data_IF_536958587445
#
_entry.id   IF_536958587445
#
_cell.length_a   1.000
_cell.length_b   1.000
_cell.length_c   1.000
_cell.angle_alpha   90.00
_cell.angle_beta   90.00
_cell.angle_gamma   90.00
#
_symmetry.space_group_name_H-M   'P 1'
#
loop_
_entity.id
_entity.type
_entity.pdbx_description
1 polymer ?
#
# COMPACT_ATOMS: atom_id res chain seq x y z
N UNK A 1 -3.87 3.54 13.75
CA UNK A 1 -3.48 2.81 12.44
C UNK A 1 -4.02 3.51 11.24
N UNK A 2 -3.41 3.46 10.06
CA UNK A 2 -3.45 4.41 9.32
C UNK A 2 -4.17 3.47 7.86
N UNK A 3 -5.26 3.98 7.15
CA UNK A 3 -5.90 3.47 6.12
C UNK A 3 -5.50 4.07 4.99
N UNK A 4 -4.16 4.17 3.88
CA UNK A 4 -3.76 4.70 3.09
C UNK A 4 -4.61 3.89 1.56
N UNK A 5 -5.37 5.15 1.20
CA UNK A 5 -6.54 4.41 0.05
C UNK A 5 -6.59 5.92 -1.13
N UNK A 6 -6.63 5.38 -2.36
CA UNK A 6 -7.19 5.96 -3.49
C UNK A 6 -8.62 5.98 -3.43
N UNK A 7 -9.40 7.04 -3.04
CA UNK A 7 -11.07 7.07 -3.17
C UNK A 7 -12.03 6.85 -4.13
N UNK A 8 -11.64 6.82 -5.22
CA UNK A 8 -11.93 6.28 -6.82
C UNK A 8 -11.68 5.28 -6.56
N UNK A 9 -10.70 4.21 -6.34
CA UNK A 9 -10.55 2.62 -6.09
C UNK A 9 -11.50 1.86 -5.69
N UNK A 10 -12.08 1.10 -6.51
CA UNK A 10 -13.00 0.10 -5.86
C UNK A 10 -12.68 -0.86 -4.57
N UNK A 11 -11.44 -1.22 -4.96
CA UNK A 11 -10.65 -2.40 -4.02
C UNK A 11 -10.52 -1.65 -2.59
N UNK A 12 -10.18 -0.37 -2.89
CA UNK A 12 -10.03 0.55 -1.80
C UNK A 12 -11.30 1.02 -0.65
N UNK A 13 -12.37 1.10 -1.72
CA UNK A 13 -14.06 1.35 -1.35
C UNK A 13 -14.66 -0.16 -0.40
N UNK A 14 -14.26 -1.34 -1.26
CA UNK A 14 -14.23 -2.69 -0.51
C UNK A 14 -13.73 -2.52 0.77
N UNK A 15 -12.37 -2.24 1.10
CA UNK A 15 -11.59 -2.67 2.35
C UNK A 15 -11.91 -1.73 3.26
N UNK A 16 -12.25 -0.19 3.01
CA UNK A 16 -12.92 0.61 4.02
C UNK A 16 -14.32 0.15 4.45
N UNK A 17 -15.17 -0.33 3.53
CA UNK A 17 -16.57 -1.06 3.94
C UNK A 17 -15.96 -1.92 5.00
N UNK A 18 -15.54 -2.90 4.61
CA UNK A 18 -14.92 -3.70 5.71
C UNK A 18 -14.49 -3.37 6.95
N UNK A 19 -13.44 -2.26 6.86
CA UNK A 19 -13.23 -2.41 8.32
C UNK A 19 -14.51 -1.54 9.09
N UNK A 20 -15.16 -0.61 8.11
CA UNK A 20 -16.30 -0.02 8.98
C UNK A 20 -17.64 -1.12 9.20
N UNK A 21 -17.68 -2.00 8.78
CA UNK A 21 -18.73 -3.14 9.49
C UNK A 21 -17.97 -4.11 10.19
N UNK A 22 -16.82 -4.26 10.28
CA UNK A 22 -16.26 -4.29 11.44
C UNK A 22 -15.68 -3.46 12.59
N UNK A 23 -16.43 -2.25 12.89
CA UNK A 23 -16.19 -1.78 13.91
C UNK A 23 -14.75 -1.36 14.26
N UNK A 24 -13.54 -1.28 12.99
CA UNK A 24 -12.10 -0.81 13.37
C UNK A 24 -11.93 0.34 13.13
N UNK A 25 -11.33 1.10 13.95
CA UNK A 25 -10.90 2.51 13.98
C UNK A 25 -10.00 2.75 12.99
N UNK A 26 -9.67 3.81 11.98
CA UNK A 26 -8.71 4.46 11.63
C UNK A 26 -8.34 5.40 11.00
N UNK A 27 -7.67 6.49 10.94
CA UNK A 27 -7.37 7.50 9.97
C UNK A 27 -7.28 7.18 8.85
N UNK A 28 -8.29 7.93 7.92
CA UNK A 28 -8.42 7.96 6.24
C UNK A 28 -7.01 8.62 6.25
N UNK A 29 -6.07 8.78 5.36
CA UNK A 29 -5.51 9.09 3.97
C UNK A 29 -5.47 8.45 3.15
N UNK A 30 -5.34 10.05 1.92
CA UNK A 30 -5.33 9.57 0.14
C UNK A 30 -3.61 9.77 -0.20
N UNK A 31 -3.48 8.60 -0.70
CA UNK A 31 -2.34 7.93 -1.10
C UNK A 31 -2.32 9.12 -2.25
N UNK A 32 -3.06 9.79 -3.10
CA UNK A 32 -2.91 10.81 -4.32
C UNK A 32 -2.68 12.27 -4.10
N UNK A 33 -3.17 12.92 -2.74
CA UNK A 33 -2.69 13.64 -2.32
C UNK A 33 -1.69 13.81 -1.11
N UNK A 34 -1.71 13.04 -0.52
CA UNK A 34 -0.55 13.31 0.83
C UNK A 34 0.08 11.55 0.48
N UNK A 35 0.85 11.87 -0.71
CA UNK A 35 1.76 10.37 -1.20
C UNK A 35 2.73 10.34 0.00
N UNK A 36 2.97 8.58 -0.17
CA UNK A 36 3.72 8.37 1.34
C UNK A 36 5.54 8.80 0.93
N UNK A 37 6.14 9.37 1.82
CA UNK A 37 7.63 9.62 1.76
C UNK A 37 8.39 8.25 1.34
N UNK A 38 9.61 8.99 1.24
CA UNK A 38 11.01 7.81 0.61
C UNK A 38 11.21 6.89 2.26
N UNK A 39 10.87 8.19 3.46
CA UNK A 39 11.09 7.20 4.81
C UNK A 39 10.18 6.38 5.06
N UNK A 40 8.63 7.06 4.93
CA UNK A 40 7.82 6.02 5.37
C UNK A 40 7.82 4.87 4.50
N UNK A 41 8.05 5.13 3.21
CA UNK A 41 8.37 3.54 2.73
C UNK A 41 9.08 2.55 2.68
N UNK A 42 10.56 3.13 3.55
CA UNK A 42 11.42 2.44 4.03
C UNK A 42 11.05 1.75 4.78
N UNK A 43 10.18 2.42 6.26
CA UNK A 43 9.99 1.68 7.15
C UNK A 43 9.21 0.76 7.48
N UNK A 44 7.59 1.56 6.25
CA UNK A 44 6.96 0.09 5.74
C UNK A 44 7.29 -1.12 5.69
N UNK A 45 7.75 -1.25 4.69
CA UNK A 45 8.55 -2.19 3.70
C UNK A 45 9.35 -3.03 4.66
N UNK A 46 9.76 -2.49 5.64
CA UNK A 46 11.04 -3.52 6.60
C UNK A 46 10.01 -4.17 7.63
N UNK A 47 8.79 -3.33 8.39
CA UNK A 47 7.91 -3.46 9.35
C UNK A 47 6.89 -4.53 8.33
N UNK A 48 6.46 -4.75 6.95
CA UNK A 48 5.64 -5.45 6.11
C UNK A 48 6.26 -7.09 6.03
N UNK A 49 7.91 -7.07 5.80
CA UNK A 49 8.59 -8.63 5.42
C UNK A 49 8.17 -8.87 4.44
N UNK A 50 7.48 -7.90 3.65
CA UNK A 50 7.29 -8.24 2.35
C UNK A 50 8.68 -7.88 1.40
N UNK A 51 8.65 -8.27 -0.03
CA UNK A 51 9.15 -7.85 -1.42
C UNK A 51 9.26 -6.65 -1.49
N UNK A 52 9.95 -5.74 -1.63
CA UNK A 52 9.49 -4.15 -1.63
C UNK A 52 8.84 -4.26 -3.17
N UNK A 53 8.79 -5.08 -4.18
CA UNK A 53 7.98 -5.21 -5.55
C UNK A 53 6.67 -4.84 -4.90
N UNK A 54 6.32 -5.24 -4.18
CA UNK A 54 5.04 -5.74 -3.48
C UNK A 54 3.97 -4.56 -3.25
N UNK A 55 5.04 -3.02 -3.22
CA UNK A 55 4.51 -1.84 -3.10
C UNK A 55 4.39 -1.21 -4.20
N UNK A 56 4.54 -2.18 -5.45
CA UNK A 56 4.00 -1.40 -6.77
C UNK A 56 2.68 -1.78 -6.85
N UNK A 57 2.02 -0.91 -7.35
CA UNK A 57 0.83 -1.27 -8.05
C UNK A 57 0.43 -1.69 -9.79
N UNK A 58 1.15 -2.92 -10.03
CA UNK A 58 1.25 -3.24 -10.86
C UNK A 58 -0.19 -3.42 -12.37
N UNK A 59 -1.71 -3.05 -11.60
CA UNK A 59 -2.62 -2.75 -12.35
C UNK A 59 -2.63 -0.96 -12.94
N UNK A 60 -1.60 -0.53 -12.52
CA UNK A 60 -1.92 1.07 -12.83
C UNK A 60 -1.54 1.22 -14.32
N UNK A 61 -1.97 2.32 -14.29
CA UNK A 61 -1.69 2.80 -15.99
C UNK A 61 0.14 3.43 -15.76
N UNK A 62 0.40 4.13 -14.60
CA UNK A 62 1.89 4.60 -14.63
C UNK A 62 2.80 3.14 -14.20
N UNK A 63 2.54 1.95 -13.81
CA UNK A 63 3.47 1.02 -14.19
C UNK A 63 3.32 0.51 -15.32
N UNK A 64 2.56 0.64 -15.96
CA UNK A 64 2.43 -0.52 -17.47
C UNK A 64 3.10 0.58 -18.76
N UNK A 65 2.97 1.93 -18.88
CA UNK A 65 3.40 3.04 -19.46
C UNK A 65 4.89 3.05 -19.02
N UNK A 66 5.70 2.91 -17.20
CA UNK A 66 6.52 3.12 -17.79
C UNK A 66 7.12 1.67 -17.46
N UNK A 67 7.01 0.97 -18.40
CA UNK A 67 7.62 -0.59 -18.55
C UNK A 67 8.20 -1.21 -17.06
N UNK A 68 7.73 -0.88 -15.96
CA UNK A 68 8.50 -1.43 -14.62
C UNK A 68 8.34 -2.63 -14.17
N UNK A 69 7.55 -3.74 -15.28
CA UNK A 69 7.81 -5.15 -15.08
C UNK A 69 8.97 -5.58 -15.51
N UNK A 70 9.68 -5.03 -16.50
CA UNK A 70 10.87 -5.27 -17.26
C UNK A 70 11.79 -4.27 -16.37
N UNK A 71 11.76 -3.41 -16.03
CA UNK A 71 12.68 -2.30 -15.27
C UNK A 71 12.90 -2.83 -13.70
N UNK A 72 11.89 -3.13 -13.24
CA UNK A 72 12.20 -3.40 -11.28
C UNK A 72 13.33 -4.48 -11.00
N UNK A 73 13.80 -5.43 -12.03
CA UNK A 73 14.18 -6.92 -11.78
C UNK A 73 15.76 -6.21 -11.68
N UNK A 74 16.00 -4.51 -12.47
CA UNK A 74 17.56 -4.38 -12.68
C UNK A 74 17.46 -3.37 -11.59
N UNK A 75 16.89 -3.10 -11.00
CA UNK A 75 16.46 -1.90 -9.92
C UNK A 75 17.04 -2.02 -8.54
N UNK A 76 17.66 -1.29 -7.66
CA UNK A 76 17.84 -1.51 -6.37
C UNK A 76 16.56 -0.70 -5.90
N UNK A 77 17.17 -1.48 -4.29
CA UNK A 77 15.82 -0.85 -3.25
C UNK A 77 15.53 0.33 -3.16
N UNK A 78 16.65 0.78 -2.88
CA UNK A 78 17.27 2.93 -3.25
C UNK A 78 16.32 3.41 -4.59
N UNK A 79 16.58 2.58 -5.42
CA UNK A 79 16.46 3.17 -6.77
C UNK A 79 14.52 3.10 -6.51
N UNK A 80 13.68 1.92 -6.39
CA UNK A 80 12.48 1.22 -5.87
C UNK A 80 12.09 2.77 -5.04
N UNK A 81 12.53 3.02 -4.04
CA UNK A 81 11.78 3.79 -2.88
C UNK A 81 11.68 4.65 -3.53
N UNK A 82 12.80 5.43 -4.04
CA UNK A 82 12.68 6.86 -4.82
C UNK A 82 11.56 6.97 -5.60
N UNK A 83 11.31 5.83 -6.62
CA UNK A 83 10.39 5.66 -7.66
C UNK A 83 8.82 5.78 -6.75
N UNK A 84 8.89 4.91 -5.72
CA UNK A 84 7.17 4.84 -5.02
C UNK A 84 7.05 6.20 -4.53
N UNK A 85 8.17 7.01 -3.84
CA UNK A 85 8.04 7.99 -3.34
C UNK A 85 7.31 9.15 -4.37
N UNK A 86 7.73 8.91 -5.03
CA UNK A 86 7.58 10.41 -6.55
C UNK A 86 6.41 10.48 -6.67
N UNK A 87 5.68 9.65 -7.02
CA UNK A 87 3.90 9.30 -7.25
C UNK A 87 3.36 7.84 -6.39
N UNK A 88 1.99 8.91 -5.66
CA UNK A 88 1.03 7.77 -4.71
C UNK A 88 0.20 6.69 -5.58
N UNK A 89 0.19 7.09 -7.08
CA UNK A 89 -0.48 6.22 -8.15
C UNK A 89 0.40 5.31 -8.56
N UNK A 90 1.58 5.13 -8.20
CA UNK A 90 2.19 3.75 -8.39
C UNK A 90 2.09 2.68 -7.50
N UNK A 91 1.97 3.46 -6.02
CA UNK A 91 1.90 2.13 -4.84
C UNK A 91 0.89 1.61 -4.50
N UNK A 92 1.45 0.10 -4.40
CA UNK A 92 -0.18 -0.62 -4.29
C UNK A 92 -1.46 0.13 -3.15
N UNK A 93 -1.99 -0.21 -3.50
CA UNK A 93 -3.56 0.10 -2.32
C UNK A 93 -4.38 -1.30 -2.69
N UNK A 94 -5.13 -0.60 -1.27
CA UNK A 94 -5.15 -0.02 0.03
C UNK A 94 -3.59 -0.37 0.65
N UNK A 95 -3.21 0.68 1.72
CA UNK A 95 -2.08 0.30 2.69
C UNK A 95 -2.53 0.15 4.14
N UNK A 96 -2.63 -0.46 4.86
CA UNK A 96 -2.92 -0.64 6.56
C UNK A 96 -1.73 -0.56 7.27
N UNK A 97 -1.22 0.72 7.77
CA UNK A 97 0.17 0.95 8.56
C UNK A 97 -0.76 0.91 9.73
N UNK A 98 -0.52 -0.11 10.87
CA UNK A 98 -0.22 -0.50 11.99
C UNK A 98 1.29 -0.08 12.99
N UNK A 99 1.39 -0.16 14.35
CA UNK A 99 2.67 0.08 14.95
C UNK A 99 3.43 -0.90 14.56
N UNK A 100 3.00 -2.04 14.46
CA UNK A 100 3.80 -3.11 14.10
C UNK A 100 3.67 -3.82 12.98
N UNK A 101 3.05 -3.76 12.03
CA UNK A 101 2.42 -4.15 10.83
C UNK A 101 2.33 -3.46 9.60
N UNK A 102 2.10 -3.78 8.43
CA UNK A 102 1.44 -3.37 7.27
C UNK A 102 0.95 -4.23 6.63
N UNK A 103 -0.01 -3.89 5.92
CA UNK A 103 -1.08 -5.06 5.25
C UNK A 103 -1.02 -4.29 3.65
N UNK A 104 -1.04 -4.84 2.72
CA UNK A 104 -0.17 -4.42 1.38
C UNK A 104 -1.55 -4.82 0.40
N UNK A 105 -2.04 -4.00 0.05
CA UNK A 105 -3.34 -4.70 -0.50
C UNK A 105 -4.75 -5.18 -0.06
N UNK A 106 -5.48 -5.19 -0.34
CA UNK A 106 -6.91 -6.44 0.44
C UNK A 106 -7.34 -7.52 0.23
N UNK A 107 -6.93 -8.37 1.24
CA UNK A 107 -7.12 -9.64 1.04
C UNK A 107 -7.83 -9.99 2.60
N UNK A 108 -9.45 -10.06 2.31
CA UNK A 108 -10.11 -10.03 3.67
C UNK A 108 -9.80 -10.71 4.70
N UNK A 109 -9.54 -12.51 4.55
CA UNK A 109 -8.81 -13.19 5.48
C UNK A 109 -7.79 -13.11 5.98
N UNK A 110 -6.32 -12.33 5.17
CA UNK A 110 -5.75 -11.77 5.79
C UNK A 110 -5.75 -10.43 7.20
N UNK A 111 -6.61 -9.60 6.36
CA UNK A 111 -7.21 -8.72 7.07
C UNK A 111 -7.64 -9.16 8.65
N UNK A 112 -8.62 -10.28 8.42
CA UNK A 112 -9.52 -10.69 9.62
C UNK A 112 -8.78 -11.26 10.52
N UNK A 113 -7.25 -11.88 9.87
CA UNK A 113 -6.57 -13.08 10.86
C UNK A 113 -5.94 -11.90 11.79
N UNK A 114 -5.46 -10.83 11.25
CA UNK A 114 -4.14 -9.80 11.68
C UNK A 114 -5.32 -8.81 12.92
N UNK A 115 -6.32 -8.43 12.74
CA UNK A 115 -7.22 -7.35 13.06
C UNK A 115 -7.94 -7.95 14.21
N UNK A 116 -9.05 -9.23 14.00
CA UNK A 116 -9.75 -9.96 15.11
C UNK A 116 -9.21 -10.52 15.99
N UNK A 117 -8.28 -11.01 15.70
CA UNK A 117 -7.59 -12.10 16.83
C UNK A 117 -6.55 -11.36 17.93
N UNK A 118 -6.83 -9.59 17.83
CA UNK A 118 -5.68 -9.33 18.66
C UNK A 118 -6.80 -8.94 20.28
#
# INVERSE_FOLDING_TARGET
>A
MTFICYPKCTTCQKAQKWLDENGISYTFRDIKMEHPTYEELSAWHRRSGLPLKKFFNTSGLLYKSMALKEKLPTMSEDEMLKLLAADGMLVKRPLLVGDDFVLVGFKEAEWAERLKTQ
#
